data_IF_094130744035
#
_entry.id   IF_094130744035
#
_cell.length_a   1.000
_cell.length_b   1.000
_cell.length_c   1.000
_cell.angle_alpha   90.00
_cell.angle_beta   90.00
_cell.angle_gamma   90.00
#
_symmetry.space_group_name_H-M   'P 1'
#
loop_
_entity.id
_entity.type
_entity.pdbx_description
1 polymer ?
#
# COMPACT_ATOMS: atom_id res chain seq x y z
N UNK A 1 7.36 7.43 19.52
CA UNK A 1 6.33 8.84 20.08
C UNK A 1 5.06 8.77 19.92
N UNK A 2 4.72 9.17 18.38
CA UNK A 2 3.29 9.17 17.87
C UNK A 2 2.55 7.63 18.24
N UNK A 3 3.21 6.52 17.76
CA UNK A 3 2.76 5.37 17.64
C UNK A 3 1.98 4.83 19.49
N UNK A 4 3.34 5.57 20.56
CA UNK A 4 3.02 4.42 21.78
C UNK A 4 2.13 5.66 21.96
N UNK A 5 2.10 7.12 21.63
CA UNK A 5 0.85 8.21 22.65
C UNK A 5 -0.61 7.83 22.28
N UNK A 6 -0.68 7.21 20.98
CA UNK A 6 -1.58 6.54 20.55
C UNK A 6 -2.37 5.51 20.88
N UNK A 7 -1.48 4.80 21.94
CA UNK A 7 -2.01 3.41 22.72
C UNK A 7 -2.66 4.07 23.72
N UNK A 8 -3.05 5.15 24.16
CA UNK A 8 -3.89 5.57 25.24
C UNK A 8 -5.60 6.08 24.15
N UNK A 9 -5.33 6.38 22.98
CA UNK A 9 -6.68 6.60 22.08
C UNK A 9 -6.99 5.50 21.26
N UNK A 10 -7.71 3.67 21.41
CA UNK A 10 -7.49 3.29 20.80
C UNK A 10 -8.86 3.67 19.76
N UNK A 11 -9.38 4.64 19.67
CA UNK A 11 -10.05 5.14 18.91
C UNK A 11 -9.41 5.87 17.01
N UNK A 12 -8.60 6.34 17.22
CA UNK A 12 -7.79 7.13 16.60
C UNK A 12 -6.77 6.33 15.53
N UNK A 13 -6.76 6.12 14.36
CA UNK A 13 -6.36 5.87 13.14
C UNK A 13 -5.15 6.09 12.83
N UNK A 14 -3.80 5.50 13.15
CA UNK A 14 -2.55 6.07 12.33
C UNK A 14 -2.05 5.72 11.10
N UNK A 15 -1.99 6.49 9.94
CA UNK A 15 -1.70 6.39 9.08
C UNK A 15 -0.82 7.12 8.70
N UNK A 16 0.63 6.18 8.02
CA UNK A 16 1.73 6.97 7.46
C UNK A 16 1.86 6.98 6.09
N UNK A 17 1.93 8.65 5.75
CA UNK A 17 2.39 8.99 4.88
C UNK A 17 3.49 8.90 4.44
N UNK A 18 4.49 7.71 3.32
CA UNK A 18 5.80 7.90 3.13
C UNK A 18 5.63 7.88 1.44
N UNK A 19 4.60 8.52 0.93
CA UNK A 19 4.66 8.71 -0.16
C UNK A 19 6.03 8.84 -1.46
N UNK A 20 6.72 9.56 -0.67
CA UNK A 20 7.96 9.44 -1.43
C UNK A 20 9.37 9.01 -0.68
N UNK A 21 9.53 8.93 0.88
CA UNK A 21 10.77 8.18 1.21
C UNK A 21 10.07 6.65 1.41
N UNK A 22 8.58 6.53 1.65
CA UNK A 22 8.76 5.07 1.28
C UNK A 22 9.46 3.69 0.56
N UNK A 23 9.61 4.16 -0.76
CA UNK A 23 10.38 3.51 -1.10
C UNK A 23 11.70 3.25 -1.02
N UNK A 24 11.98 3.96 -0.01
CA UNK A 24 13.67 3.92 0.25
C UNK A 24 13.94 2.63 0.91
N UNK A 25 12.33 2.65 1.76
CA UNK A 25 12.96 1.23 2.55
C UNK A 25 13.31 -0.09 1.89
N UNK A 26 13.14 -0.09 0.73
CA UNK A 26 13.50 -1.39 -0.15
C UNK A 26 15.64 -1.43 0.48
N UNK A 27 15.83 -0.38 0.79
CA UNK A 27 17.34 -0.20 1.15
C UNK A 27 17.50 -0.46 2.52
N UNK A 28 18.28 -1.81 3.28
CA UNK A 28 17.81 -2.00 4.74
C UNK A 28 18.93 -1.23 5.56
N UNK A 29 19.84 -0.37 5.69
CA UNK A 29 20.13 0.64 6.05
C UNK A 29 19.41 2.03 6.23
N UNK A 30 18.19 2.95 5.25
CA UNK A 30 16.89 3.07 5.55
C UNK A 30 16.25 2.81 6.36
N UNK A 31 15.93 1.56 6.97
CA UNK A 31 14.56 1.11 7.49
C UNK A 31 14.59 1.71 9.03
N UNK A 32 15.85 2.17 9.64
CA UNK A 32 15.58 2.74 10.84
C UNK A 32 14.60 4.23 11.25
N UNK A 33 14.23 4.70 9.77
CA UNK A 33 13.43 5.63 9.80
C UNK A 33 11.74 5.11 10.19
N UNK A 34 11.82 3.66 10.05
CA UNK A 34 10.74 2.62 10.12
C UNK A 34 10.21 2.54 11.34
N UNK A 35 11.01 2.86 12.56
CA UNK A 35 11.01 2.92 13.97
C UNK A 35 9.24 3.41 14.48
N UNK A 36 8.85 2.26 14.72
CA UNK A 36 7.39 2.87 15.49
C UNK A 36 6.27 2.43 14.35
N UNK A 37 6.71 1.88 13.39
CA UNK A 37 5.48 1.44 11.77
C UNK A 37 4.88 0.39 12.48
N UNK A 38 4.86 -0.63 13.44
CA UNK A 38 4.40 -1.63 14.16
C UNK A 38 3.06 -1.36 14.83
N UNK A 39 2.98 0.19 14.62
CA UNK A 39 2.32 0.93 15.57
C UNK A 39 1.02 1.34 14.49
N UNK A 40 1.05 1.81 12.83
CA UNK A 40 0.49 1.90 12.03
C UNK A 40 -0.89 0.89 11.70
N UNK A 41 -1.59 1.52 11.72
CA UNK A 41 -3.32 1.11 11.04
C UNK A 41 -3.15 0.91 9.21
N UNK A 42 -2.39 1.94 8.84
CA UNK A 42 -1.66 1.66 7.28
C UNK A 42 -0.93 2.32 7.15
N UNK A 43 -0.33 2.23 5.82
CA UNK A 43 0.88 2.69 5.56
C UNK A 43 0.91 2.99 3.47
N UNK A 44 1.21 3.85 2.94
CA UNK A 44 1.25 4.62 1.83
C UNK A 44 2.63 4.80 1.10
N UNK A 45 2.61 3.80 0.11
CA UNK A 45 4.36 4.47 -0.77
C UNK A 45 3.74 4.45 -2.14
N UNK A 46 4.73 5.31 -3.17
CA UNK A 46 4.42 5.65 -4.09
C UNK A 46 5.45 5.31 -5.11
N UNK A 47 5.38 4.12 -6.20
CA UNK A 47 6.35 3.81 -6.53
C UNK A 47 6.28 4.29 -7.89
N UNK A 48 5.40 5.31 -8.16
CA UNK A 48 5.85 6.33 -9.28
C UNK A 48 6.47 8.05 -8.67
N UNK A 49 6.82 7.63 -7.74
CA UNK A 49 7.64 8.90 -7.35
C UNK A 49 9.42 8.71 -7.38
N UNK A 50 9.42 7.67 -6.29
CA UNK A 50 10.99 7.50 -6.93
C UNK A 50 11.43 5.44 -6.99
N UNK A 51 10.48 5.13 -7.36
CA UNK A 51 10.89 3.47 -7.80
C UNK A 51 10.67 3.51 -9.20
N UNK A 52 10.92 4.44 -10.14
CA UNK A 52 10.89 4.36 -11.55
C UNK A 52 10.05 3.83 -11.97
N UNK A 53 8.57 4.04 -11.81
CA UNK A 53 7.25 2.87 -12.18
C UNK A 53 6.58 4.21 -12.73
N UNK A 54 6.61 4.59 -13.99
CA UNK A 54 5.61 5.81 -14.78
C UNK A 54 3.49 5.97 -13.94
N UNK A 55 4.18 7.43 -13.89
CA UNK A 55 2.72 7.75 -13.41
C UNK A 55 1.17 6.94 -13.84
N UNK A 56 0.08 5.85 -13.35
CA UNK A 56 0.16 6.44 -11.83
C UNK A 56 0.90 4.60 -11.00
N UNK A 57 1.50 5.02 -9.78
CA UNK A 57 1.43 3.70 -9.05
C UNK A 57 1.81 4.03 -7.73
N UNK A 58 0.49 3.92 -7.01
CA UNK A 58 0.36 4.10 -5.48
C UNK A 58 -0.22 3.00 -5.02
N UNK A 59 0.57 2.49 -3.85
CA UNK A 59 0.33 1.20 -3.35
C UNK A 59 0.11 1.25 -1.26
N UNK A 60 -1.13 1.11 -1.14
CA UNK A 60 -1.83 1.08 0.20
C UNK A 60 -1.72 -0.41 0.53
N UNK A 61 -0.99 -0.17 2.00
CA UNK A 61 -1.72 -1.50 2.82
C UNK A 61 -2.40 -1.54 4.14
N UNK A 62 -2.87 -1.85 4.58
CA UNK A 62 -4.19 -1.62 5.86
C UNK A 62 -3.62 -2.99 6.60
N UNK A 63 -3.82 -2.66 8.03
CA UNK A 63 -3.55 -4.01 9.10
C UNK A 63 -4.82 -4.52 8.86
N UNK A 64 -6.41 -4.02 8.93
CA UNK A 64 -7.25 -4.88 9.08
C UNK A 64 -8.16 -4.22 7.93
N UNK A 65 -8.77 -5.50 7.04
CA UNK A 65 -8.89 -5.27 5.76
C UNK A 65 -10.68 -5.20 6.06
N UNK A 66 -10.96 -5.58 6.79
CA UNK A 66 -12.24 -5.30 6.99
C UNK A 66 -12.86 -4.17 7.47
N UNK A 67 -12.31 -2.89 8.50
CA UNK A 67 -12.42 -1.95 8.47
C UNK A 67 -12.10 -1.04 7.14
N UNK A 68 -11.82 -1.13 5.87
CA UNK A 68 -11.43 -0.67 4.93
C UNK A 68 -12.98 -0.82 4.06
N UNK A 69 -12.65 -2.52 4.02
CA UNK A 69 -13.58 -2.72 2.97
C UNK A 69 -15.08 -2.48 2.94
N UNK A 70 -15.24 -2.95 4.24
CA UNK A 70 -16.78 -2.73 4.67
C UNK A 70 -17.39 -1.52 5.02
N UNK A 71 -16.32 -0.09 5.14
CA UNK A 71 -17.03 1.21 4.73
C UNK A 71 -16.85 1.46 2.98
N UNK A 72 -16.91 0.88 2.13
CA UNK A 72 -16.78 0.55 0.77
C UNK A 72 -17.58 0.08 0.21
N UNK A 73 -18.40 -1.01 0.45
CA UNK A 73 -18.92 -2.60 0.00
C UNK A 73 -20.23 -1.72 -0.57
N UNK A 74 -19.94 -2.05 -1.93
CA UNK A 74 -21.29 -1.99 -3.00
C UNK A 74 -21.27 -3.66 -3.55
N UNK A 75 -22.41 -4.02 -3.26
CA UNK A 75 -23.04 -5.54 -3.64
C UNK A 75 -24.35 -5.44 -4.60
N UNK A 76 -24.44 -5.23 -5.55
CA UNK A 76 -25.50 -5.31 -6.79
C UNK A 76 -25.68 -6.58 -7.42
N UNK A 77 -26.82 -7.32 -7.57
CA UNK A 77 -26.78 -8.40 -7.92
C UNK A 77 -26.06 -9.03 -9.27
N UNK A 78 -25.69 -7.54 -10.49
CA UNK A 78 -24.95 -7.96 -11.73
C UNK A 78 -23.72 -7.68 -11.26
N UNK A 79 -22.96 -7.76 -10.14
CA UNK A 79 -21.49 -7.44 -9.96
C UNK A 79 -21.22 -9.25 -8.94
N UNK A 80 -22.03 -9.92 -8.37
CA UNK A 80 -22.05 -11.32 -7.96
C UNK A 80 -21.40 -12.54 -8.49
N UNK A 81 -20.89 -13.12 -8.18
CA UNK A 81 -19.99 -14.38 -8.88
C UNK A 81 -19.58 -15.53 -7.62
N UNK A 82 -19.85 -16.86 -7.97
CA UNK A 82 -19.94 -18.02 -7.14
C UNK A 82 -18.46 -17.99 -6.34
N UNK A 83 -18.07 -17.23 -6.09
CA UNK A 83 -16.10 -17.07 -5.37
C UNK A 83 -16.09 -16.08 -4.36
N UNK A 84 -17.19 -15.15 -4.13
CA UNK A 84 -17.73 -13.48 -3.45
C UNK A 84 -16.75 -14.14 -2.00
N UNK A 85 -16.91 -15.38 -1.43
CA UNK A 85 -16.62 -15.65 -0.11
C UNK A 85 -14.97 -16.25 -0.47
N UNK A 86 -13.99 -16.48 -1.25
CA UNK A 86 -13.15 -17.12 -0.84
C UNK A 86 -11.90 -15.84 -1.96
N UNK A 87 -12.39 -15.11 -2.94
CA UNK A 87 -11.59 -14.41 -3.65
C UNK A 87 -11.93 -13.08 -3.27
N UNK A 88 -10.58 -12.09 -3.32
CA UNK A 88 -10.30 -11.04 -3.07
C UNK A 88 -10.95 -9.81 -4.06
N UNK A 89 -12.04 -9.22 -3.57
CA UNK A 89 -12.63 -8.19 -4.42
C UNK A 89 -12.09 -6.93 -4.28
N UNK A 90 -11.09 -6.18 -5.32
CA UNK A 90 -10.61 -4.92 -4.86
C UNK A 90 -11.69 -3.69 -5.13
N UNK A 91 -12.87 -3.95 -5.91
CA UNK A 91 -13.83 -2.92 -5.88
C UNK A 91 -14.24 -2.12 -4.66
N UNK A 92 -14.00 -3.02 -3.31
CA UNK A 92 -14.08 -3.05 -1.84
C UNK A 92 -12.97 -2.22 -1.39
N UNK A 93 -11.99 -1.80 -2.02
CA UNK A 93 -10.56 -1.35 -1.87
C UNK A 93 -10.47 0.42 -1.87
N UNK A 94 -11.07 0.75 -2.95
CA UNK A 94 -11.13 1.85 -3.37
C UNK A 94 -12.56 2.74 -3.42
N UNK A 95 -12.67 4.05 -3.59
CA UNK A 95 -13.63 4.65 -3.88
C UNK A 95 -14.31 4.43 -5.53
N UNK A 96 -13.49 4.02 -6.52
CA UNK A 96 -13.96 3.66 -8.20
C UNK A 96 -14.39 2.41 -7.86
N UNK A 97 -15.36 1.52 -8.46
CA UNK A 97 -15.61 0.27 -9.24
C UNK A 97 -14.63 -0.38 -9.93
N UNK A 98 -14.68 0.34 -11.34
CA UNK A 98 -13.48 -0.02 -12.74
C UNK A 98 -12.07 0.64 -11.56
N UNK A 99 -11.20 -0.56 -12.05
CA UNK A 99 -9.95 -0.42 -11.60
C UNK A 99 -9.04 -1.25 -12.92
N UNK A 100 -8.02 -0.28 -13.61
CA UNK A 100 -7.03 -1.28 -14.55
C UNK A 100 -5.69 -1.71 -14.03
N UNK A 101 -5.48 -2.72 -14.33
CA UNK A 101 -3.94 -3.71 -14.18
C UNK A 101 -2.48 -2.67 -14.11
N UNK A 102 -2.89 -2.24 -13.18
CA UNK A 102 -1.31 -1.47 -12.39
C UNK A 102 -0.20 -2.02 -12.23
N UNK A 103 -0.82 -3.30 -11.59
CA UNK A 103 0.29 -4.31 -11.38
C UNK A 103 1.35 -4.66 -12.46
N UNK A 104 0.81 -4.76 -13.61
CA UNK A 104 1.56 -5.27 -14.54
C UNK A 104 3.33 -4.03 -14.77
N UNK A 105 2.91 -2.99 -15.02
CA UNK A 105 4.23 -1.97 -15.24
C UNK A 105 4.85 -2.10 -14.04
N UNK A 106 4.48 -2.36 -12.75
CA UNK A 106 5.35 -2.24 -11.23
C UNK A 106 5.92 -3.81 -11.44
N UNK A 107 5.26 -4.91 -11.67
CA UNK A 107 6.14 -6.21 -11.87
C UNK A 107 7.03 -5.78 -12.79
N UNK A 108 7.17 -5.55 -13.98
CA UNK A 108 7.74 -5.69 -15.03
C UNK A 108 9.55 -4.30 -14.58
N UNK A 109 8.89 -3.87 -13.67
CA UNK A 109 10.20 -2.79 -13.29
C UNK A 109 10.79 -3.60 -11.84
N UNK A 110 10.27 -3.86 -11.30
CA UNK A 110 10.44 -4.63 -10.59
C UNK A 110 11.63 -5.91 -10.61
N UNK A 111 11.01 -6.68 -11.72
CA UNK A 111 11.56 -7.82 -12.38
C UNK A 111 12.76 -7.43 -12.94
N UNK A 112 12.96 -6.27 -14.12
CA UNK A 112 13.87 -5.82 -15.31
C UNK A 112 15.18 -5.24 -14.25
N UNK A 113 14.99 -4.78 -13.08
CA UNK A 113 15.99 -3.92 -12.53
C UNK A 113 16.60 -4.52 -11.28
N UNK A 114 15.99 -5.85 -11.01
CA UNK A 114 16.13 -6.28 -9.51
C UNK A 114 16.43 -5.50 -8.28
N UNK A 115 16.09 -5.89 -7.07
CA UNK A 115 16.02 -5.87 -5.94
C UNK A 115 17.29 -5.04 -5.75
N UNK A 116 19.24 -5.59 -6.45
CA UNK A 116 20.11 -4.92 -6.16
C UNK A 116 19.85 -3.68 -7.23
N UNK A 117 19.47 -3.26 -8.72
CA UNK A 117 19.43 -2.05 -8.93
C UNK A 117 18.53 -1.47 -8.51
N UNK A 118 17.28 -1.26 -8.12
CA UNK A 118 16.85 -0.59 -7.11
C UNK A 118 16.93 0.47 -5.91
N UNK A 119 17.45 -0.61 -5.06
CA UNK A 119 18.59 -0.02 -4.52
C UNK A 119 19.15 0.51 -4.94
N UNK A 120 20.26 0.47 -5.57
CA UNK A 120 21.71 1.34 -6.02
C UNK A 120 20.89 2.69 -6.36
N UNK A 121 19.54 2.37 -7.16
CA UNK A 121 19.33 3.64 -7.55
C UNK A 121 18.49 4.69 -6.98
N UNK A 122 18.14 4.16 -5.58
CA UNK A 122 18.10 4.97 -4.78
C UNK A 122 18.95 5.42 -4.03
N UNK A 123 20.46 5.03 -3.92
CA UNK A 123 21.66 5.39 -2.90
C UNK A 123 22.04 6.47 -3.97
N UNK A 124 21.87 6.42 -5.16
CA UNK A 124 22.76 7.34 -6.31
C UNK A 124 21.81 8.59 -6.95
#
# INVERSE_FOLDING_TARGET
EIGEALQRFPSVWLHVDAAYAGNSFICPELKYLLKGIEYADSFNTNPNKWLLTNFDCSTLWVRDRIRLTSALVVDPLYLKHGYSDSAIDYRHWGVPLSRRFRSLKLWFVLRSYGITGLQNYIRH
#
